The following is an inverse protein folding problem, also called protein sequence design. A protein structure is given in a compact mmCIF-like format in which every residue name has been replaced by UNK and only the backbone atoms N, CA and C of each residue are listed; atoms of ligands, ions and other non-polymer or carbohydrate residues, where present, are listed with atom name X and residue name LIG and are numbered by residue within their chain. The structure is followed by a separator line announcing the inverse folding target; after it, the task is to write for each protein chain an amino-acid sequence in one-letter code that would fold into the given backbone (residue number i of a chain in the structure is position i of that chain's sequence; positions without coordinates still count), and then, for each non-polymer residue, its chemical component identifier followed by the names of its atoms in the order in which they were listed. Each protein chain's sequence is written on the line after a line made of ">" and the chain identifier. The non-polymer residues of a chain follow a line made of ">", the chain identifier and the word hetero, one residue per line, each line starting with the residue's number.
data_IF_745362747137
#
_entry.id   IF_745362747137
#
_cell.length_a   1.000
_cell.length_b   1.000
_cell.length_c   1.000
_cell.angle_alpha   90.00
_cell.angle_beta   90.00
_cell.angle_gamma   90.00
#
_symmetry.space_group_name_H-M   'P 1'
#
loop_
_entity.id
_entity.type
_entity.pdbx_description
1 polymer ?
#
# COMPACT_ATOMS: atom_id res chain seq x y z
N UNK A 1 -15.34 16.10 8.10
CA UNK A 1 -16.56 15.45 8.71
C UNK A 1 -15.20 13.99 8.57
N UNK A 2 -15.42 13.08 9.61
CA UNK A 2 -14.92 12.11 9.36
C UNK A 2 -15.13 10.81 8.73
N UNK A 3 -13.98 11.10 7.89
CA UNK A 3 -14.29 10.01 6.65
C UNK A 3 -13.36 8.80 7.11
N UNK A 4 -13.82 7.81 7.18
CA UNK A 4 -13.19 6.71 7.08
C UNK A 4 -12.54 6.52 5.86
N UNK A 5 -11.28 6.21 6.58
CA UNK A 5 -10.48 5.17 5.44
C UNK A 5 -10.21 3.86 5.66
N UNK A 6 -9.90 3.00 4.52
CA UNK A 6 -9.55 1.57 4.67
C UNK A 6 -8.51 1.12 4.57
N UNK A 7 -8.12 0.36 5.61
CA UNK A 7 -6.86 -0.57 5.64
C UNK A 7 -6.59 -1.98 4.98
N UNK A 8 -5.75 -2.13 4.63
CA UNK A 8 -5.88 -3.51 3.72
C UNK A 8 -4.40 -4.09 4.24
N UNK A 9 -4.44 -5.37 4.23
CA UNK A 9 -3.22 -6.39 4.45
C UNK A 9 -3.52 -7.26 3.62
N UNK A 10 -1.77 -7.64 3.33
CA UNK A 10 -1.60 -9.17 2.32
C UNK A 10 -0.80 -10.00 3.09
N UNK A 11 -1.50 -10.94 3.06
CA UNK A 11 -1.07 -11.87 4.04
C UNK A 11 -0.84 -13.14 3.23
N UNK A 12 0.08 -14.29 3.56
CA UNK A 12 0.55 -15.52 2.77
C UNK A 12 2.24 -15.97 3.00
N UNK A 13 2.43 -17.35 2.48
CA UNK A 13 4.25 -17.50 2.92
C UNK A 13 5.05 -16.75 1.62
N UNK A 14 6.35 -17.05 2.49
CA UNK A 14 7.35 -16.40 1.60
C UNK A 14 7.90 -16.69 -0.02
N UNK A 15 7.39 -15.64 -0.45
CA UNK A 15 7.66 -15.85 -2.40
C UNK A 15 6.54 -15.47 -3.08
N UNK A 16 4.84 -16.09 -2.13
CA UNK A 16 3.72 -15.82 -2.39
C UNK A 16 2.97 -14.28 -3.43
N UNK A 17 3.76 -13.39 -3.77
CA UNK A 17 3.98 -12.10 -4.60
C UNK A 17 3.35 -10.83 -3.86
N UNK A 18 3.12 -11.08 -2.13
CA UNK A 18 2.35 -10.27 -1.68
C UNK A 18 2.53 -8.63 -1.49
N UNK A 19 4.38 -8.12 -1.98
CA UNK A 19 5.00 -7.30 -1.87
C UNK A 19 4.17 -6.59 -3.38
N UNK A 20 4.38 -7.50 -4.69
CA UNK A 20 4.13 -7.70 -6.04
C UNK A 20 2.39 -7.07 -5.99
N UNK A 21 1.92 -7.67 -5.50
CA UNK A 21 -0.19 -7.09 -5.01
C UNK A 21 -0.41 -6.08 -4.29
N UNK A 22 0.80 -5.88 -3.36
CA UNK A 22 0.45 -4.34 -2.68
C UNK A 22 0.63 -3.55 -3.38
N UNK A 23 2.00 -3.15 -4.71
CA UNK A 23 2.24 -2.05 -5.33
C UNK A 23 1.39 -2.01 -6.04
N UNK A 24 0.96 -3.05 -6.78
CA UNK A 24 -0.13 -3.10 -8.48
C UNK A 24 -1.47 -2.94 -7.71
N UNK A 25 -2.00 -3.09 -6.69
CA UNK A 25 -3.29 -2.56 -5.66
C UNK A 25 -2.81 -0.89 -5.49
N UNK A 26 -2.16 -0.35 -5.05
CA UNK A 26 -1.85 0.95 -4.39
C UNK A 26 -1.48 2.07 -6.13
N UNK A 27 -1.16 1.22 -7.32
CA UNK A 27 -0.83 1.96 -8.12
C UNK A 27 -2.32 2.07 -9.00
N UNK A 28 -3.33 1.50 -9.08
CA UNK A 28 -4.57 1.18 -9.39
C UNK A 28 -5.00 1.73 -8.83
N UNK A 29 -5.68 2.13 -7.71
CA UNK A 29 -6.06 3.05 -6.51
C UNK A 29 -5.71 4.42 -6.92
N UNK A 30 -4.21 4.34 -6.59
CA UNK A 30 -3.85 6.19 -7.36
C UNK A 30 -4.64 6.34 -8.66
N UNK A 31 -4.18 5.43 -9.76
CA UNK A 31 -4.58 5.75 -10.93
C UNK A 31 -6.20 6.30 -11.02
N UNK A 32 -7.68 5.68 -9.99
CA UNK A 32 -8.66 6.17 -9.86
C UNK A 32 -8.77 7.16 -8.97
N UNK A 33 -7.89 7.85 -8.42
CA UNK A 33 -7.74 9.18 -7.60
C UNK A 33 -7.84 8.78 -6.34
N UNK A 34 -7.75 7.75 -5.84
CA UNK A 34 -7.94 7.67 -4.49
C UNK A 34 -6.42 8.08 -3.25
N UNK A 35 -6.30 8.72 -2.51
CA UNK A 35 -5.45 8.69 -1.63
C UNK A 35 -4.92 7.41 -0.86
N UNK A 36 -3.54 6.92 -0.80
CA UNK A 36 -3.02 5.41 -1.18
C UNK A 36 -1.37 5.42 -0.24
N UNK A 37 -1.34 4.84 0.97
CA UNK A 37 -0.60 4.60 1.54
C UNK A 37 -0.17 3.33 1.39
N UNK A 38 1.05 3.48 1.00
CA UNK A 38 1.60 1.99 0.99
C UNK A 38 2.40 1.83 2.14
N UNK A 39 2.47 0.43 2.55
CA UNK A 39 3.50 0.51 4.11
C UNK A 39 4.12 -1.42 3.87
N UNK A 40 5.11 -1.88 4.17
CA UNK A 40 4.99 -2.79 4.72
C UNK A 40 6.05 -3.41 6.53
N UNK A 41 6.28 -4.42 6.80
CA UNK A 41 6.56 -4.87 7.92
C UNK A 41 7.61 -5.69 7.93
N UNK A 42 8.51 -6.10 8.38
CA UNK A 42 9.41 -4.81 9.44
C UNK A 42 10.05 -3.64 8.49
N UNK A 43 9.58 -2.46 8.70
CA UNK A 43 10.18 -1.14 8.31
C UNK A 43 9.85 -0.82 6.73
N UNK A 44 8.73 -0.45 6.61
CA UNK A 44 8.67 0.37 5.03
C UNK A 44 9.29 0.97 4.12
N UNK A 45 10.72 1.21 4.26
CA UNK A 45 12.13 1.98 4.44
C UNK A 45 12.27 1.61 2.24
N UNK A 46 11.94 0.77 1.62
CA UNK A 46 12.27 0.39 0.30
C UNK A 46 10.65 0.91 -0.54
N UNK A 47 9.74 1.24 0.18
CA UNK A 47 8.06 2.00 -0.94
C UNK A 47 8.23 3.54 -0.10
N UNK A 48 8.78 3.83 0.86
CA UNK A 48 8.69 5.69 1.53
C UNK A 48 8.94 6.78 0.30
N UNK A 49 8.48 6.36 -0.87
CA UNK A 49 8.80 7.47 -2.13
C UNK A 49 8.10 8.40 -1.98
N UNK A 50 6.78 8.78 -1.26
CA UNK A 50 5.93 9.35 -1.41
C UNK A 50 4.98 9.75 0.04
N UNK A 51 5.69 9.74 1.27
CA UNK A 51 5.09 11.06 2.56
C UNK A 51 5.64 12.24 2.64
N UNK A 52 4.88 12.82 2.10
CA UNK A 52 4.27 14.63 1.93
C UNK A 52 3.89 15.50 1.16
N UNK A 53 2.82 15.64 0.80
CA UNK A 53 2.55 17.05 0.74
C UNK A 53 0.77 17.32 0.99
#
# INVERSE_FOLDING_TARGET
>A
MNERGVFITFEGPEGSGKSTQAALLANTLKQRGFEVVLTAEPGGDEVAGEIRS
#
